data_IF_049651261507
#
_entry.id   IF_049651261507
#
_cell.length_a   1.000
_cell.length_b   1.000
_cell.length_c   1.000
_cell.angle_alpha   90.00
_cell.angle_beta   90.00
_cell.angle_gamma   90.00
#
_symmetry.space_group_name_H-M   'P 1'
#
loop_
_entity.id
_entity.type
_entity.pdbx_description
1 polymer ?
#
# COMPACT_ATOMS: atom_id res chain seq x y z
N UNK A 1 -35.59 5.03 46.46
CA UNK A 1 -34.60 4.32 46.38
C UNK A 1 -33.48 5.24 45.58
N UNK A 2 -32.50 5.33 46.79
CA UNK A 2 -31.09 6.21 45.90
C UNK A 2 -30.62 5.36 44.87
N UNK A 3 -30.27 5.29 43.70
CA UNK A 3 -29.00 4.65 43.50
C UNK A 3 -27.68 5.48 44.29
N UNK A 4 -26.73 4.29 44.92
CA UNK A 4 -25.91 4.54 45.42
C UNK A 4 -24.63 4.95 44.81
N UNK A 5 -24.38 6.11 44.01
CA UNK A 5 -23.15 5.87 43.01
C UNK A 5 -22.18 5.44 43.93
N UNK A 6 -21.29 4.53 43.11
CA UNK A 6 -19.46 4.66 43.64
C UNK A 6 -18.75 5.26 44.26
N UNK A 7 -18.37 5.11 45.01
CA UNK A 7 -16.84 6.28 46.02
C UNK A 7 -16.00 6.04 45.19
N UNK A 8 -15.44 7.04 45.32
CA UNK A 8 -14.24 7.82 44.91
C UNK A 8 -13.43 6.67 44.63
N UNK A 9 -12.93 5.40 46.17
CA UNK A 9 -12.21 4.23 46.23
C UNK A 9 -12.34 3.59 45.47
N UNK A 10 -13.68 2.77 45.16
CA UNK A 10 -14.13 2.08 43.87
C UNK A 10 -14.01 2.41 42.88
N UNK A 11 -14.01 3.68 42.25
CA UNK A 11 -13.73 3.75 41.13
C UNK A 11 -12.20 3.73 40.97
N UNK A 12 -11.61 4.32 41.99
CA UNK A 12 -10.04 4.12 41.65
C UNK A 12 -9.58 2.58 41.36
N UNK A 13 -10.28 1.77 42.25
CA UNK A 13 -10.15 0.14 42.22
C UNK A 13 -10.62 -0.27 40.46
N UNK A 14 -11.77 -0.14 40.75
CA UNK A 14 -12.19 -0.71 39.10
C UNK A 14 -10.95 -0.18 37.98
N UNK A 15 -10.72 1.20 37.82
CA UNK A 15 -9.74 1.83 36.90
C UNK A 15 -8.27 0.59 36.69
N UNK A 16 -7.78 0.26 38.30
CA UNK A 16 -6.60 -0.48 38.90
C UNK A 16 -7.37 -1.93 37.81
N UNK A 17 -8.21 -2.43 37.93
CA UNK A 17 -8.08 -3.89 37.08
C UNK A 17 -8.60 -3.40 36.17
N UNK A 18 -9.14 -2.56 35.42
CA UNK A 18 -9.08 -2.01 34.04
C UNK A 18 -7.54 -2.42 32.93
N UNK A 19 -6.79 -1.63 33.74
CA UNK A 19 -5.44 -1.32 33.67
C UNK A 19 -4.68 -2.38 33.50
N UNK A 20 -4.57 -3.38 34.36
CA UNK A 20 -4.20 -4.94 34.62
C UNK A 20 -4.74 -5.83 33.45
N UNK A 21 -6.58 -5.68 32.77
CA UNK A 21 -6.82 -6.38 32.18
C UNK A 21 -6.07 -5.98 30.83
N UNK A 22 -6.41 -4.77 30.26
CA UNK A 22 -5.65 -4.09 29.13
C UNK A 22 -4.05 -4.37 28.86
N UNK A 23 -3.41 -4.23 30.30
CA UNK A 23 -1.86 -4.86 30.29
C UNK A 23 -2.17 -6.62 29.82
N UNK A 24 -2.39 -7.75 30.52
CA UNK A 24 -2.56 -8.62 30.20
C UNK A 24 -3.11 -8.86 28.58
N UNK A 25 -4.05 -8.65 28.09
CA UNK A 25 -4.34 -8.32 26.78
C UNK A 25 -3.08 -8.11 25.81
N UNK A 26 -2.96 -7.03 26.12
CA UNK A 26 -1.55 -6.73 25.43
C UNK A 26 0.16 -7.75 25.40
N UNK A 27 0.26 -8.17 26.31
CA UNK A 27 1.11 -9.35 26.88
C UNK A 27 0.86 -10.70 26.07
N UNK A 28 -0.99 -11.53 25.95
CA UNK A 28 -0.83 -12.04 25.61
C UNK A 28 -1.28 -12.20 24.19
N UNK A 29 -1.19 -10.87 23.31
CA UNK A 29 -1.01 -10.59 22.09
C UNK A 29 0.29 -10.48 21.52
N UNK A 30 1.29 -9.54 22.49
CA UNK A 30 2.78 -9.89 22.02
C UNK A 30 2.93 -11.54 22.29
N UNK A 31 2.93 -12.58 22.72
CA UNK A 31 3.00 -13.88 23.18
C UNK A 31 2.70 -14.55 22.30
N UNK A 32 1.21 -14.41 21.65
CA UNK A 32 0.88 -14.79 20.50
C UNK A 32 1.51 -14.49 18.87
N UNK A 33 2.19 -13.28 19.30
CA UNK A 33 2.55 -12.56 18.09
C UNK A 33 4.36 -13.30 17.86
N UNK A 34 5.09 -13.57 19.59
CA UNK A 34 5.94 -13.98 19.26
C UNK A 34 6.08 -15.58 18.79
N UNK A 35 5.16 -16.56 19.13
CA UNK A 35 5.09 -17.87 18.97
C UNK A 35 4.78 -17.93 17.48
N UNK A 36 3.78 -17.29 16.97
CA UNK A 36 3.28 -16.96 15.14
C UNK A 36 4.56 -16.67 13.85
N UNK A 37 5.96 -16.24 14.76
CA UNK A 37 7.49 -15.74 14.13
C UNK A 37 7.93 -16.89 14.10
N UNK A 38 7.65 -18.11 15.21
CA UNK A 38 8.16 -19.46 14.55
C UNK A 38 7.87 -19.90 13.73
N UNK A 39 8.28 -20.92 13.26
CA UNK A 39 8.12 -21.79 12.39
C UNK A 39 7.19 -23.00 12.90
N UNK A 40 6.43 -23.97 12.61
CA UNK A 40 5.57 -24.92 13.40
C UNK A 40 6.05 -25.67 13.86
N UNK A 41 7.02 -26.46 13.02
CA UNK A 41 8.03 -27.49 13.80
C UNK A 41 9.00 -27.07 14.91
N UNK A 42 8.81 -25.67 15.20
CA UNK A 42 9.57 -25.87 16.56
C UNK A 42 9.08 -24.88 17.69
N UNK A 43 7.57 -25.34 17.01
CA UNK A 43 6.92 -24.21 18.32
C UNK A 43 6.75 -25.95 19.86
N UNK A 44 6.67 -25.15 20.61
CA UNK A 44 6.53 -26.53 22.03
C UNK A 44 4.68 -26.52 21.86
N UNK A 45 4.29 -27.73 22.84
CA UNK A 45 3.48 -28.39 22.92
C UNK A 45 2.26 -27.08 23.60
N UNK A 46 2.82 -26.32 24.77
CA UNK A 46 2.35 -25.57 25.41
C UNK A 46 2.20 -24.21 24.58
N UNK A 47 2.98 -24.11 23.70
CA UNK A 47 2.51 -22.60 23.02
C UNK A 47 1.77 -22.85 21.95
N UNK A 48 1.28 -24.42 21.19
CA UNK A 48 0.32 -24.75 20.57
C UNK A 48 -1.47 -24.90 21.37
N UNK A 49 -0.85 -25.23 22.96
CA UNK A 49 -1.86 -25.25 23.44
C UNK A 49 -2.54 -23.76 23.58
N UNK A 50 -1.55 -22.36 23.83
CA UNK A 50 -2.11 -20.98 24.32
C UNK A 50 -2.40 -20.26 22.87
N UNK A 51 -2.26 -21.02 21.70
CA UNK A 51 -2.95 -20.40 20.49
C UNK A 51 -4.21 -21.23 19.61
N UNK A 52 -4.09 -22.16 20.52
CA UNK A 52 -5.61 -22.77 20.51
C UNK A 52 -6.30 -22.07 21.61
N UNK A 53 -6.31 -21.92 23.06
CA UNK A 53 -7.18 -20.95 23.64
C UNK A 53 -7.01 -19.41 22.79
N UNK A 54 -6.42 -18.81 22.00
CA UNK A 54 -6.64 -17.37 21.77
C UNK A 54 -6.39 -17.57 19.93
N UNK A 55 -7.30 -18.33 19.27
CA UNK A 55 -7.88 -18.48 18.04
C UNK A 55 -8.47 -17.41 17.19
N UNK A 56 -9.29 -16.51 17.81
CA UNK A 56 -9.32 -15.28 17.52
C UNK A 56 -8.11 -14.20 17.34
N UNK A 57 -7.20 -14.46 18.58
CA UNK A 57 -6.05 -13.52 17.79
C UNK A 57 -5.13 -14.00 16.88
N UNK A 58 -4.99 -15.11 16.54
CA UNK A 58 -4.25 -15.87 16.03
C UNK A 58 -4.74 -15.56 14.29
N UNK A 59 -6.15 -15.68 13.90
CA UNK A 59 -6.76 -15.68 13.01
C UNK A 59 -6.51 -13.76 12.40
N UNK A 60 -6.51 -12.72 13.58
CA UNK A 60 -6.38 -11.42 13.20
C UNK A 60 -5.06 -11.36 12.97
N UNK A 61 -3.70 -11.60 13.64
CA UNK A 61 -2.92 -11.61 13.36
C UNK A 61 -2.07 -12.52 12.00
N UNK A 62 -2.29 -13.64 11.85
CA UNK A 62 -2.23 -13.78 9.93
C UNK A 62 -2.89 -13.08 9.51
N UNK A 63 -4.53 -12.78 9.48
CA UNK A 63 -4.99 -11.42 8.61
C UNK A 63 -4.24 -10.29 8.27
N UNK A 64 -3.64 -10.06 9.49
CA UNK A 64 -3.01 -8.34 9.30
C UNK A 64 -1.50 -8.89 8.14
N UNK A 65 -0.83 -10.18 8.77
CA UNK A 65 0.33 -10.43 7.92
C UNK A 65 0.05 -10.77 6.18
N UNK A 66 -1.14 -11.41 5.87
CA UNK A 66 -1.39 -12.18 4.75
C UNK A 66 -1.80 -10.28 3.72
N UNK A 67 -2.23 -9.77 4.54
CA UNK A 67 -2.31 -8.49 3.98
C UNK A 67 -1.27 -7.69 4.05
N UNK A 68 -0.18 -7.49 4.48
CA UNK A 68 0.97 -6.98 5.08
C UNK A 68 1.73 -7.40 3.76
N UNK A 69 1.83 -8.58 3.34
CA UNK A 69 2.62 -9.38 2.47
C UNK A 69 2.11 -9.12 0.92
N UNK A 70 0.82 -8.86 1.18
CA UNK A 70 -0.06 -8.34 -0.08
C UNK A 70 0.61 -6.87 -0.60
N UNK A 71 0.05 -6.34 0.14
CA UNK A 71 0.71 -4.95 -0.27
C UNK A 71 2.09 -5.01 -0.69
N UNK A 72 2.95 -5.63 -0.20
CA UNK A 72 4.67 -5.99 -0.23
C UNK A 72 4.48 -6.31 -1.77
N UNK A 73 3.73 -7.33 -1.99
CA UNK A 73 3.70 -8.21 -3.40
C UNK A 73 3.95 -7.14 -4.85
N UNK A 74 2.71 -6.33 -3.88
CA UNK A 74 2.10 -5.38 -5.31
C UNK A 74 2.85 -4.11 -5.16
N UNK A 75 3.37 -4.33 -4.14
CA UNK A 75 5.00 -2.76 -4.62
C UNK A 75 5.99 -3.33 -4.81
N UNK A 76 6.33 -4.55 -5.18
CA UNK A 76 7.00 -5.17 -5.91
C UNK A 76 7.24 -4.97 -7.75
N UNK A 77 8.17 -4.10 -8.14
CA UNK A 77 8.56 -3.78 -9.52
C UNK A 77 9.12 -4.78 -9.90
N UNK A 78 8.58 -5.80 -11.00
CA UNK A 78 9.15 -6.95 -11.73
C UNK A 78 9.83 -6.36 -13.21
N UNK A 79 11.26 -6.41 -13.41
CA UNK A 79 11.50 -5.85 -14.57
C UNK A 79 11.37 -7.24 -15.23
N UNK A 80 11.06 -7.46 -16.58
CA UNK A 80 11.70 -8.71 -17.51
C UNK A 80 13.10 -8.69 -18.50
N UNK A 81 13.56 -9.51 -18.56
CA UNK A 81 14.95 -9.66 -19.14
C UNK A 81 14.65 -8.77 -20.77
N UNK A 82 15.98 -8.65 -21.05
CA UNK A 82 15.39 -7.83 -22.35
C UNK A 82 14.95 -8.72 -23.73
N UNK A 83 15.10 -9.54 -23.26
CA UNK A 83 15.04 -10.50 -24.91
C UNK A 83 13.27 -10.67 -24.53
N UNK A 84 13.03 -11.12 -23.34
CA UNK A 84 12.01 -10.95 -22.62
C UNK A 84 10.85 -10.12 -23.10
N UNK A 85 11.30 -8.79 -23.17
CA UNK A 85 10.60 -7.56 -23.60
C UNK A 85 10.37 -7.45 -24.83
N UNK A 86 11.00 -7.60 -25.46
CA UNK A 86 11.52 -7.48 -27.20
C UNK A 86 10.41 -8.44 -27.71
N UNK A 87 10.13 -9.73 -27.05
CA UNK A 87 9.78 -10.40 -27.42
C UNK A 87 7.98 -9.82 -27.14
N UNK A 88 7.76 -9.53 -25.94
CA UNK A 88 6.31 -9.57 -25.61
C UNK A 88 5.95 -8.31 -26.06
N UNK A 89 7.06 -7.22 -26.48
CA UNK A 89 6.42 -6.18 -27.55
C UNK A 89 6.52 -6.11 -28.79
N UNK A 90 7.32 -7.00 -28.96
CA UNK A 90 6.53 -7.83 -30.59
C UNK A 90 5.25 -8.08 -31.17
N UNK A 91 4.95 -9.36 -29.88
CA UNK A 91 3.70 -9.81 -29.92
C UNK A 91 2.40 -8.80 -29.74
N UNK A 92 2.62 -7.78 -28.97
CA UNK A 92 1.78 -6.72 -28.87
C UNK A 92 1.72 -6.09 -29.79
N UNK A 93 2.82 -5.47 -30.68
CA UNK A 93 2.38 -5.03 -32.11
C UNK A 93 2.00 -5.20 -33.07
N UNK A 94 1.66 -7.25 -32.94
CA UNK A 94 1.33 -7.76 -34.06
C UNK A 94 0.21 -7.96 -33.62
N UNK A 95 -0.79 -7.95 -32.78
CA UNK A 95 -2.25 -8.01 -31.58
C UNK A 95 -2.26 -6.73 -32.48
N UNK A 96 -1.97 -5.29 -32.12
CA UNK A 96 -2.63 -4.37 -32.19
C UNK A 96 -2.53 -3.91 -33.86
N UNK A 97 -1.43 -4.80 -34.52
CA UNK A 97 -1.95 -4.27 -36.16
C UNK A 97 -2.85 -5.51 -36.29
N UNK A 98 -3.29 -6.37 -35.87
CA UNK A 98 -4.48 -7.12 -36.24
C UNK A 98 -5.71 -6.84 -35.84
N UNK A 99 -5.57 -6.07 -35.07
CA UNK A 99 -6.94 -5.68 -33.91
C UNK A 99 -7.90 -4.86 -34.94
N UNK A 100 -9.15 -4.90 -35.41
CA UNK A 100 -10.38 -4.45 -35.68
C UNK A 100 -10.92 -3.21 -34.73
N UNK A 101 -10.67 -3.57 -33.54
CA UNK A 101 -10.97 -2.00 -32.38
C UNK A 101 -9.81 -2.34 -31.48
N UNK A 102 -9.40 -1.04 -30.88
CA UNK A 102 -8.58 -1.76 -29.97
C UNK A 102 -8.94 -0.30 -28.72
N UNK A 103 -9.15 -1.32 -27.21
CA UNK A 103 -9.08 -0.39 -26.66
C UNK A 103 -8.60 -0.17 -25.61
N UNK A 104 -7.64 0.55 -24.93
CA UNK A 104 -6.75 1.12 -23.68
C UNK A 104 -6.76 1.14 -22.46
N UNK A 105 -6.94 0.18 -21.36
CA UNK A 105 -7.37 1.14 -19.93
C UNK A 105 -5.89 1.66 -19.50
N UNK A 106 -5.81 3.45 -19.27
CA UNK A 106 -4.64 3.68 -18.55
C UNK A 106 -5.37 4.16 -17.45
N UNK A 107 -4.14 3.66 -16.46
CA UNK A 107 -4.16 4.08 -15.04
C UNK A 107 -2.96 4.88 -14.80
N UNK A 108 -2.69 5.68 -13.24
CA UNK A 108 -2.04 6.52 -12.91
C UNK A 108 -0.76 6.18 -13.05
N UNK A 109 0.02 4.94 -13.75
CA UNK A 109 1.22 4.39 -13.68
C UNK A 109 2.12 4.96 -15.38
N UNK A 110 1.13 5.37 -16.05
CA UNK A 110 1.73 6.18 -17.54
C UNK A 110 2.00 7.56 -17.02
N UNK A 111 1.83 8.21 -16.21
CA UNK A 111 1.48 9.60 -15.92
C UNK A 111 3.11 9.62 -14.86
N UNK A 112 3.34 8.85 -14.69
CA UNK A 112 4.51 8.95 -13.50
C UNK A 112 6.02 9.35 -13.93
N UNK A 113 6.26 9.05 -15.46
CA UNK A 113 7.30 9.38 -16.34
C UNK A 113 7.59 10.57 -16.41
N UNK A 114 6.73 11.45 -16.61
CA UNK A 114 6.63 12.87 -16.77
C UNK A 114 6.94 14.18 -15.48
N UNK A 115 7.33 13.35 -14.34
CA UNK A 115 7.74 14.01 -12.97
C UNK A 115 9.26 14.14 -12.96
N UNK A 116 10.15 13.63 -13.80
CA UNK A 116 11.15 13.11 -12.94
C UNK A 116 12.75 12.92 -13.66
N UNK A 117 12.41 14.22 -14.46
CA UNK A 117 13.96 14.45 -15.02
C UNK A 117 14.95 14.81 -13.62
N UNK A 118 14.75 13.54 -12.77
CA UNK A 118 15.54 13.76 -11.67
C UNK A 118 15.13 12.25 -10.68
N UNK A 119 16.26 11.50 -10.53
CA UNK A 119 16.07 9.91 -10.08
C UNK A 119 15.61 10.27 -8.60
N UNK A 120 14.57 10.08 -8.16
CA UNK A 120 14.09 9.99 -7.13
C UNK A 120 13.47 8.39 -6.41
N UNK A 121 13.62 7.17 -6.82
CA UNK A 121 13.60 5.89 -6.83
C UNK A 121 14.50 5.20 -6.48
N UNK A 122 15.71 5.52 -6.78
CA UNK A 122 17.45 5.00 -6.35
C UNK A 122 17.07 4.42 -4.84
N UNK A 123 17.29 2.85 -4.75
CA UNK A 123 16.95 2.38 -3.45
C UNK A 123 17.67 3.28 -2.57
N UNK A 124 17.34 3.55 -1.33
CA UNK A 124 17.87 4.79 -0.36
C UNK A 124 17.62 5.99 0.31
N UNK A 125 16.72 6.36 0.04
CA UNK A 125 16.09 7.50 0.92
C UNK A 125 14.48 7.74 1.26
N UNK A 126 14.54 8.11 2.70
CA UNK A 126 13.35 8.54 3.85
C UNK A 126 12.24 9.28 3.08
N UNK A 127 11.39 8.82 3.97
CA UNK A 127 9.92 9.47 3.54
C UNK A 127 10.24 11.01 3.81
N UNK A 128 10.65 12.01 3.08
CA UNK A 128 10.26 13.59 3.74
C UNK A 128 9.03 13.87 4.02
N UNK A 129 9.09 14.59 5.77
CA UNK A 129 7.25 14.51 6.34
C UNK A 129 6.90 15.77 5.47
N UNK A 130 6.21 15.89 5.18
CA UNK A 130 5.44 17.24 4.49
C UNK A 130 4.47 17.73 5.87
N UNK A 131 5.14 18.87 6.49
CA UNK A 131 4.70 19.80 7.55
C UNK A 131 4.03 20.85 6.36
N UNK A 132 3.23 21.33 6.77
CA UNK A 132 2.50 22.39 5.83
C UNK A 132 2.95 23.89 6.62
N UNK A 133 3.16 24.98 5.94
CA UNK A 133 3.05 26.53 6.03
C UNK A 133 3.97 27.47 6.15
N UNK A 134 4.23 28.22 5.99
CA UNK A 134 3.67 29.29 5.28
C UNK A 134 4.25 30.42 3.98
N UNK A 135 3.53 30.82 3.16
CA UNK A 135 3.97 31.82 2.30
C UNK A 135 5.39 32.59 1.92
N UNK A 136 5.62 32.65 0.60
CA UNK A 136 6.19 33.92 0.38
C UNK A 136 7.22 34.32 -0.97
N UNK A 137 7.35 34.22 -1.79
CA UNK A 137 8.41 35.02 -3.23
C UNK A 137 8.97 33.73 -3.96
N UNK A 138 8.95 34.29 -5.31
CA UNK A 138 8.68 35.01 -6.36
C UNK A 138 8.30 34.10 -7.42
N UNK A 139 7.32 34.78 -8.52
CA UNK A 139 7.10 34.16 -9.97
C UNK A 139 7.63 34.44 -10.82
N UNK A 140 7.80 33.28 -11.23
CA UNK A 140 8.19 33.54 -13.08
C UNK A 140 7.45 32.74 -14.00
N UNK A 141 6.25 32.46 -14.40
CA UNK A 141 5.89 32.23 -15.67
C UNK A 141 5.73 30.74 -15.70
N UNK A 142 4.16 30.62 -15.05
CA UNK A 142 3.71 28.97 -15.72
C UNK A 142 3.27 29.25 -17.07
N UNK A 143 4.11 28.62 -18.49
CA UNK A 143 3.13 28.39 -19.06
C UNK A 143 1.74 27.44 -19.00
N UNK A 144 0.77 27.92 -19.98
CA UNK A 144 -0.29 26.89 -20.17
C UNK A 144 0.61 25.26 -20.33
N UNK A 145 -0.92 24.57 -19.43
CA UNK A 145 -0.39 23.01 -19.58
C UNK A 145 -0.84 22.48 -21.11
N UNK A 146 -0.59 23.30 -21.72
CA UNK A 146 -0.90 23.35 -22.90
C UNK A 146 0.65 23.07 -24.29
N UNK A 147 1.27 23.61 -23.28
CA UNK A 147 2.91 23.59 -23.98
C UNK A 147 3.75 22.52 -22.82
N UNK A 148 3.21 21.20 -22.47
CA UNK A 148 4.43 20.44 -22.05
C UNK A 148 4.43 19.28 -23.33
N UNK A 149 5.77 19.56 -23.85
CA UNK A 149 6.12 18.42 -25.16
C UNK A 149 6.01 17.60 -24.60
N UNK A 150 4.62 16.35 -25.39
CA UNK A 150 4.25 15.18 -25.26
C UNK A 150 5.44 13.58 -25.24
N UNK A 151 5.92 13.07 -24.47
CA UNK A 151 6.78 12.67 -24.04
C UNK A 151 6.55 11.61 -24.78
N UNK A 152 7.49 10.53 -25.76
CA UNK A 152 7.33 9.85 -27.23
C UNK A 152 6.40 8.75 -26.75
N UNK A 153 5.64 8.63 -25.84
CA UNK A 153 4.26 7.62 -25.59
C UNK A 153 3.04 8.03 -26.05
N UNK A 154 3.11 9.95 -25.18
CA UNK A 154 1.73 10.58 -25.60
C UNK A 154 1.78 11.09 -26.81
N UNK A 155 3.27 11.41 -27.41
CA UNK A 155 2.83 11.50 -29.21
C UNK A 155 2.47 11.01 -30.34
N UNK A 156 2.70 9.29 -29.65
CA UNK A 156 2.21 8.09 -30.57
C UNK A 156 0.93 8.22 -30.78
N UNK A 157 0.28 8.35 -29.67
CA UNK A 157 -1.41 8.22 -29.89
C UNK A 157 -2.40 8.90 -30.29
N UNK A 158 -1.45 10.14 -30.55
CA UNK A 158 -2.57 11.82 -30.72
C UNK A 158 -2.38 11.63 -32.41
N UNK A 159 -1.42 10.67 -33.14
CA UNK A 159 -1.57 10.95 -35.11
C UNK A 159 -1.59 9.67 -35.54
N UNK A 160 -3.01 9.01 -35.80
CA UNK A 160 -3.32 8.54 -36.55
C UNK A 160 -4.64 8.47 -36.29
N UNK A 161 -5.48 8.45 -36.81
CA UNK A 161 -7.04 8.34 -36.54
C UNK A 161 -7.82 8.71 -34.99
N UNK A 162 -9.06 9.50 -35.28
CA UNK A 162 -10.23 9.45 -35.06
C UNK A 162 -10.72 8.78 -33.42
N UNK A 163 -10.06 8.78 -32.40
CA UNK A 163 -10.34 8.56 -31.13
C UNK A 163 -11.94 10.16 -30.94
N UNK A 164 -12.82 9.26 -30.82
CA UNK A 164 -14.01 9.68 -29.88
C UNK A 164 -13.99 9.08 -28.39
N UNK A 165 -13.81 10.32 -27.52
CA UNK A 165 -13.66 10.30 -26.48
C UNK A 165 -15.46 9.47 -26.05
N UNK A 166 -15.59 8.41 -25.44
CA UNK A 166 -17.21 8.57 -24.52
C UNK A 166 -16.32 8.68 -22.77
N UNK A 167 -16.97 9.02 -22.41
CA UNK A 167 -17.02 9.34 -20.78
C UNK A 167 -18.52 8.21 -20.59
N UNK A 168 -18.50 7.79 -19.58
CA UNK A 168 -20.07 7.49 -18.43
C UNK A 168 -20.67 9.24 -17.80
#
# INVERSE_FOLDING_TARGET
MAAGGLSRSERKAAERVRRLREEQQRERLRQVSRILRKAAAERSAEEGRLLAESEDLVTELQGRSRRREGLKRRQEEVCDDPEELRRKVRELADAVRNAKHLVVYTGAGISTVGRRGGDSRAPGRLPVLGKRGPAGRGRSEGAPFWVSDPSTEHGTAKQQHGFTKHSP
#
